data_IF_907649480001
#
_entry.id   IF_907649480001
#
_cell.length_a   1.000
_cell.length_b   1.000
_cell.length_c   1.000
_cell.angle_alpha   90.00
_cell.angle_beta   90.00
_cell.angle_gamma   90.00
#
_symmetry.space_group_name_H-M   'P 1'
#
loop_
_entity.id
_entity.type
_entity.pdbx_description
1 polymer ?
#
# COMPACT_ATOMS: atom_id res chain seq x y z
N UNK A 1 22.13 13.83 -9.66
CA UNK A 1 21.24 14.66 -9.65
C UNK A 1 21.25 15.18 -7.95
N UNK A 2 21.38 16.44 -7.81
CA UNK A 2 21.81 16.59 -6.23
C UNK A 2 20.82 16.70 -5.40
N UNK A 3 20.90 16.72 -4.06
CA UNK A 3 19.34 16.89 -3.15
C UNK A 3 18.57 17.70 -2.95
N UNK A 4 17.33 18.02 -2.69
CA UNK A 4 16.59 19.56 -3.14
C UNK A 4 16.11 19.52 -3.99
N UNK A 5 16.04 19.18 -5.77
CA UNK A 5 15.80 20.12 -6.72
C UNK A 5 14.45 19.53 -7.64
N UNK A 6 13.65 18.65 -6.84
CA UNK A 6 12.51 18.26 -6.99
C UNK A 6 12.55 17.00 -8.26
N UNK A 7 13.36 16.13 -8.33
CA UNK A 7 13.63 15.35 -8.62
C UNK A 7 12.29 13.73 -8.97
N UNK A 8 11.47 13.79 -7.98
CA UNK A 8 10.38 12.85 -7.68
C UNK A 8 9.22 13.61 -8.70
N UNK A 9 9.18 14.83 -7.97
CA UNK A 9 7.94 15.42 -9.09
C UNK A 9 8.26 16.02 -10.69
N UNK A 10 10.10 16.15 -11.12
CA UNK A 10 10.06 16.13 -12.43
C UNK A 10 9.81 15.00 -13.10
N UNK A 11 10.03 13.57 -12.37
CA UNK A 11 10.07 12.23 -13.05
C UNK A 11 8.21 11.45 -13.03
N UNK A 12 8.00 12.12 -12.03
CA UNK A 12 6.67 11.78 -11.60
C UNK A 12 5.43 12.72 -13.15
N UNK A 13 5.74 13.63 -13.29
CA UNK A 13 5.12 14.72 -14.22
C UNK A 13 5.27 14.25 -15.57
N UNK A 14 6.64 13.66 -16.47
CA UNK A 14 6.87 13.13 -17.29
C UNK A 14 6.07 11.94 -17.51
N UNK A 15 6.09 10.97 -16.50
CA UNK A 15 5.97 9.87 -16.74
C UNK A 15 4.19 9.77 -16.60
N UNK A 16 3.50 10.51 -16.31
CA UNK A 16 2.52 10.86 -15.76
C UNK A 16 1.66 11.37 -17.23
N UNK A 17 2.32 12.52 -17.56
CA UNK A 17 1.92 13.52 -19.19
C UNK A 17 2.45 12.01 -20.52
N UNK A 18 3.08 11.21 -19.98
CA UNK A 18 3.31 10.36 -21.10
C UNK A 18 2.04 8.95 -21.03
N UNK A 19 1.88 8.46 -19.94
CA UNK A 19 0.89 8.08 -20.02
C UNK A 19 -0.53 8.27 -20.30
N UNK A 20 -1.20 9.33 -20.25
CA UNK A 20 -2.23 10.16 -20.59
C UNK A 20 -1.98 10.37 -22.04
N UNK A 21 -0.78 11.15 -22.70
CA UNK A 21 -0.84 10.96 -24.40
C UNK A 21 -0.85 9.45 -24.93
N UNK A 22 -0.42 8.30 -24.77
CA UNK A 22 -0.24 7.16 -25.11
C UNK A 22 -1.38 6.36 -24.49
N UNK A 23 -2.06 5.61 -25.63
CA UNK A 23 -3.39 4.51 -25.31
C UNK A 23 -2.98 3.67 -24.52
N UNK A 24 -2.15 3.24 -24.39
CA UNK A 24 -1.27 1.68 -24.06
C UNK A 24 -0.92 2.28 -22.75
N UNK A 25 -2.01 1.43 -21.82
CA UNK A 25 -1.97 1.53 -20.16
C UNK A 25 -0.53 0.92 -19.64
N UNK A 26 0.52 1.67 -19.23
CA UNK A 26 1.00 0.93 -18.62
C UNK A 26 1.58 1.56 -16.94
N UNK A 27 1.63 0.82 -16.25
CA UNK A 27 1.70 1.10 -14.42
C UNK A 27 2.87 1.49 -14.43
N UNK A 28 2.91 3.07 -13.79
CA UNK A 28 4.34 3.02 -12.91
C UNK A 28 4.68 2.13 -11.46
N UNK A 29 5.45 1.34 -11.39
CA UNK A 29 6.44 1.06 -10.43
C UNK A 29 7.22 1.73 -9.45
N UNK A 30 6.91 2.69 -8.60
CA UNK A 30 7.75 3.91 -8.19
C UNK A 30 8.43 3.03 -6.70
N UNK A 31 9.70 2.70 -6.79
CA UNK A 31 10.52 1.41 -5.89
C UNK A 31 11.03 2.97 -4.53
N UNK A 32 11.03 3.34 -3.83
CA UNK A 32 11.82 3.91 -2.26
C UNK A 32 12.52 2.77 -1.35
N UNK A 33 13.66 3.72 -0.37
CA UNK A 33 13.72 2.54 0.31
C UNK A 33 13.16 3.00 1.68
N UNK A 34 12.69 4.00 2.31
CA UNK A 34 12.33 4.15 3.68
C UNK A 34 10.70 4.52 3.18
N UNK A 35 10.01 4.09 4.41
CA UNK A 35 8.59 4.54 4.42
C UNK A 35 8.16 6.14 4.22
N UNK A 36 8.99 7.06 4.86
CA UNK A 36 9.23 8.45 4.85
C UNK A 36 9.07 8.93 3.57
N UNK A 37 10.19 8.30 2.43
CA UNK A 37 10.29 8.40 1.18
C UNK A 37 8.99 7.93 0.45
N UNK A 38 8.11 7.09 0.41
CA UNK A 38 7.00 6.58 -0.15
C UNK A 38 5.64 7.81 0.19
N UNK A 39 5.55 8.21 1.53
CA UNK A 39 4.57 8.99 1.87
C UNK A 39 4.95 10.25 1.42
N UNK A 40 6.92 10.65 1.12
CA UNK A 40 6.98 12.39 0.53
C UNK A 40 6.16 11.95 -1.16
N UNK A 41 7.16 10.38 -1.86
CA UNK A 41 6.35 10.22 -3.10
C UNK A 41 4.65 10.67 -3.51
N UNK A 42 4.14 10.03 -2.41
CA UNK A 42 2.43 9.99 -2.60
C UNK A 42 2.12 11.23 -2.60
N UNK A 43 2.50 12.40 -1.77
CA UNK A 43 2.00 13.86 -1.27
C UNK A 43 2.66 14.48 -2.72
N UNK A 44 3.89 14.19 -3.49
CA UNK A 44 4.21 14.74 -4.22
C UNK A 44 3.20 14.55 -5.84
N UNK A 45 2.71 13.47 -5.81
CA UNK A 45 2.17 12.53 -7.07
C UNK A 45 0.56 13.12 -6.39
N UNK A 46 0.23 13.42 -5.37
CA UNK A 46 -1.10 13.75 -4.86
C UNK A 46 -1.52 15.28 -5.48
N UNK A 47 -0.31 16.09 -5.19
CA UNK A 47 0.03 17.67 -5.75
C UNK A 47 -0.45 17.81 -7.38
N UNK A 48 0.81 16.79 -7.65
CA UNK A 48 0.69 17.02 -9.22
C UNK A 48 -0.73 16.23 -9.90
N UNK A 49 -1.35 15.47 -9.30
CA UNK A 49 -2.81 15.08 -10.11
C UNK A 49 -3.88 16.02 -9.70
N UNK A 50 -4.15 16.94 -8.65
CA UNK A 50 -4.46 17.85 -8.42
C UNK A 50 -4.30 19.44 -9.11
N UNK A 51 -2.80 19.55 -9.81
CA UNK A 51 -2.27 20.70 -10.44
C UNK A 51 -3.24 20.21 -11.73
N UNK A 52 -3.01 18.64 -12.56
CA UNK A 52 -3.63 18.59 -13.65
C UNK A 52 -5.23 18.10 -13.76
N UNK A 53 -5.74 18.36 -13.00
CA UNK A 53 -6.84 18.19 -12.65
C UNK A 53 -7.14 16.89 -13.24
N UNK A 54 -7.20 15.92 -12.79
CA UNK A 54 -7.23 14.78 -13.33
C UNK A 54 -7.79 13.69 -12.04
N UNK A 55 -9.01 13.64 -12.53
CA UNK A 55 -10.03 12.66 -11.63
C UNK A 55 -10.09 11.19 -11.94
N UNK A 56 -9.70 10.76 -12.68
CA UNK A 56 -9.21 9.27 -13.20
C UNK A 56 -7.87 8.65 -12.84
N UNK A 57 -6.64 9.10 -11.77
CA UNK A 57 -6.19 8.67 -11.60
C UNK A 57 -5.79 8.08 -10.11
N UNK A 58 -5.17 6.77 -10.19
CA UNK A 58 -5.09 5.85 -8.72
C UNK A 58 -3.66 5.98 -8.77
N UNK A 59 -3.30 6.15 -7.33
CA UNK A 59 -1.98 6.47 -6.58
C UNK A 59 -2.20 5.36 -5.48
N UNK A 60 -1.00 4.32 -5.25
CA UNK A 60 -1.49 3.50 -4.27
C UNK A 60 0.06 3.39 -3.57
N UNK A 61 -0.14 3.44 -2.06
CA UNK A 61 1.05 3.30 -1.15
C UNK A 61 0.96 1.77 -0.60
N UNK A 62 1.98 1.16 -1.22
CA UNK A 62 2.23 -0.29 -0.17
C UNK A 62 3.29 -0.01 0.90
N UNK A 63 3.12 -0.51 2.22
CA UNK A 63 3.87 -0.73 3.13
C UNK A 63 3.71 -2.11 3.60
N UNK A 64 4.52 -2.19 4.43
CA UNK A 64 4.39 -3.59 5.56
C UNK A 64 3.36 -3.60 6.09
N UNK A 65 2.58 -5.12 6.82
CA UNK A 65 1.46 -5.54 7.35
C UNK A 65 1.43 -4.60 8.69
N UNK A 66 2.60 -4.55 9.37
CA UNK A 66 2.48 -3.49 10.41
C UNK A 66 2.02 -2.01 10.72
N UNK A 67 2.23 -1.45 9.08
CA UNK A 67 1.63 -0.09 9.41
C UNK A 67 0.59 0.46 8.61
N UNK A 68 -0.33 -1.33 7.94
CA UNK A 68 -1.73 -0.94 6.88
C UNK A 68 -2.50 -2.13 7.94
N UNK A 69 -2.35 -2.74 9.13
CA UNK A 69 -3.18 -3.70 10.01
C UNK A 69 -3.78 -2.85 10.89
N UNK A 70 -5.13 -3.39 10.73
CA UNK A 70 -6.56 -2.33 11.55
C UNK A 70 -7.03 -3.49 12.77
N UNK A 71 -6.32 -4.88 12.40
CA UNK A 71 -7.10 -5.69 13.66
C UNK A 71 -6.63 -5.60 15.05
N UNK A 72 -7.52 -4.85 15.78
CA UNK A 72 -7.30 -4.15 17.15
C UNK A 72 -6.00 -5.16 18.39
N UNK A 73 -5.63 -5.85 18.19
CA UNK A 73 -5.11 -7.00 18.86
C UNK A 73 -3.75 -6.52 18.44
N UNK A 74 -4.19 -6.98 16.50
CA UNK A 74 -2.46 -7.34 16.25
C UNK A 74 -2.01 -5.89 15.92
N UNK A 75 -2.56 -4.62 15.21
CA UNK A 75 -2.22 -3.73 14.95
C UNK A 75 -0.91 -3.31 16.14
N UNK A 76 -1.39 -3.31 17.35
CA UNK A 76 -0.81 -3.07 18.46
C UNK A 76 0.60 -3.85 18.73
N UNK A 77 1.06 -4.70 17.71
CA UNK A 77 2.34 -5.52 18.08
C UNK A 77 3.62 -4.42 17.67
N UNK A 78 4.75 -4.44 18.29
CA UNK A 78 5.68 -3.39 17.62
C UNK A 78 6.65 -3.80 16.51
N UNK A 79 7.23 -5.44 16.65
CA UNK A 79 7.79 -6.07 15.97
C UNK A 79 6.93 -6.60 14.60
N UNK A 80 7.33 -6.59 13.14
CA UNK A 80 6.54 -6.54 11.96
C UNK A 80 6.67 -8.20 11.96
N UNK A 81 7.56 -8.90 11.99
CA UNK A 81 7.53 -10.75 12.41
C UNK A 81 6.25 -11.10 12.99
N UNK A 82 5.94 -10.83 13.89
CA UNK A 82 4.83 -10.96 14.69
C UNK A 82 3.17 -10.44 14.59
N UNK A 83 3.23 -9.22 14.11
CA UNK A 83 2.09 -9.27 13.34
C UNK A 83 1.79 -9.63 11.94
N UNK A 84 3.18 -9.82 11.25
CA UNK A 84 3.08 -10.88 9.54
C UNK A 84 2.16 -12.59 10.54
N UNK A 85 3.09 -12.73 11.75
CA UNK A 85 2.65 -14.40 12.13
C UNK A 85 1.39 -14.01 12.55
N UNK A 86 0.85 -13.35 13.65
CA UNK A 86 -0.55 -13.42 13.84
C UNK A 86 -1.31 -13.04 12.98
N UNK A 87 -0.99 -12.53 12.05
CA UNK A 87 -2.09 -12.56 10.88
C UNK A 87 -2.76 -13.34 9.87
N UNK A 88 -1.09 -14.15 9.71
CA UNK A 88 -1.10 -15.18 9.26
C UNK A 88 -2.08 -16.55 9.92
N UNK A 89 -2.57 -16.58 11.51
CA UNK A 89 -2.97 -17.45 12.65
C UNK A 89 -4.26 -17.36 12.04
N UNK A 90 -4.65 -15.88 11.88
CA UNK A 90 -6.48 -15.72 11.41
C UNK A 90 -6.71 -15.87 10.26
N UNK A 91 -5.87 -16.07 8.87
CA UNK A 91 -6.01 -15.68 7.57
C UNK A 91 -6.28 -16.74 6.90
N UNK A 92 -5.16 -17.78 7.35
CA UNK A 92 -4.38 -18.70 6.44
C UNK A 92 -5.42 -19.73 5.93
N UNK A 93 -5.60 -19.95 4.85
CA UNK A 93 -6.83 -20.90 4.66
C UNK A 93 -6.92 -22.23 5.64
N UNK A 94 -6.26 -22.90 6.15
CA UNK A 94 -6.53 -24.00 6.82
C UNK A 94 -6.91 -23.61 7.87
N UNK A 95 -7.01 -22.36 8.80
CA UNK A 95 -8.03 -21.72 9.60
C UNK A 95 -9.12 -21.21 9.22
N UNK A 96 -9.12 -20.98 8.04
CA UNK A 96 -10.46 -20.64 7.69
C UNK A 96 -11.04 -21.79 7.26
N UNK A 97 -10.54 -22.95 6.78
CA UNK A 97 -11.02 -23.94 6.33
C UNK A 97 -11.92 -25.15 8.04
N UNK A 98 -11.14 -25.01 8.97
CA UNK A 98 -11.44 -25.31 10.54
C UNK A 98 -12.48 -24.44 10.80
N UNK A 99 -11.97 -23.39 11.13
CA UNK A 99 -13.56 -22.48 11.21
C UNK A 99 -14.87 -22.92 10.58
N UNK A 100 -15.10 -22.81 9.20
CA UNK A 100 -16.40 -23.24 8.84
C UNK A 100 -16.62 -25.03 8.89
N UNK A 101 -15.77 -25.69 9.50
CA UNK A 101 -15.86 -26.93 9.77
C UNK A 101 -16.24 -27.10 11.36
N UNK A 102 -15.53 -26.53 11.92
CA UNK A 102 -16.47 -25.81 13.38
C UNK A 102 -16.86 -24.73 14.19
N UNK A 103 -17.68 -24.13 13.57
CA UNK A 103 -18.28 -23.26 14.01
C UNK A 103 -17.66 -22.24 15.54
N UNK A 104 -17.49 -21.14 15.40
CA UNK A 104 -17.39 -20.36 16.91
C UNK A 104 -15.76 -21.01 17.81
N UNK A 105 -15.06 -22.06 17.61
CA UNK A 105 -14.09 -22.77 18.04
C UNK A 105 -12.65 -22.01 17.70
N UNK A 106 -12.36 -21.25 16.02
CA UNK A 106 -11.39 -20.58 15.73
C UNK A 106 -11.85 -19.33 15.60
N UNK A 107 -10.76 -18.56 15.77
CA UNK A 107 -10.77 -16.76 15.19
C UNK A 107 -10.87 -16.35 14.78
N UNK A 108 -10.81 -15.72 13.35
CA UNK A 108 -10.54 -15.22 12.00
C UNK A 108 -10.87 -13.80 12.21
N UNK A 109 -10.03 -13.16 11.02
CA UNK A 109 -10.06 -11.81 10.95
C UNK A 109 -11.25 -11.32 10.22
N UNK A 110 -11.78 -10.60 10.95
CA UNK A 110 -13.52 -10.12 10.42
C UNK A 110 -12.84 -8.92 8.85
N UNK A 111 -11.54 -8.18 9.18
CA UNK A 111 -11.04 -7.14 8.18
C UNK A 111 -10.72 -7.61 6.96
N UNK A 112 -10.35 -9.71 7.03
CA UNK A 112 -10.07 -9.87 5.67
C UNK A 112 -11.29 -11.62 5.23
N UNK A 113 -12.17 -12.21 6.09
CA UNK A 113 -13.74 -12.49 6.14
C UNK A 113 -14.24 -11.61 4.82
#
# INVERSE_FOLDING_TARGET
>A
MPSGTGKTVSLLSLIVAYQQFYPEKRKLIYCSRTVPEIEKALAELKRLIDYRKDENFLGIGLTSRRNLCLHPSVSKEKKGKVVDSRCRSLTASWVREKAKAEPGKHELCQFYE
#
